data_IF_717682902688
#
_entry.id   IF_717682902688
#
_cell.length_a   1.000
_cell.length_b   1.000
_cell.length_c   1.000
_cell.angle_alpha   90.00
_cell.angle_beta   90.00
_cell.angle_gamma   90.00
#
_symmetry.space_group_name_H-M   'P 1'
#
loop_
_entity.id
_entity.type
_entity.pdbx_description
1 polymer ?
#
# COMPACT_ATOMS: atom_id res chain seq x y z
N UNK A 1 32.86 1.78 8.69
CA UNK A 1 31.73 1.56 8.19
C UNK A 1 30.18 1.61 8.85
N UNK A 2 30.16 1.36 9.75
CA UNK A 2 28.74 2.20 10.33
C UNK A 2 28.04 3.63 10.00
N UNK A 3 29.22 4.26 10.13
CA UNK A 3 29.14 5.66 9.64
C UNK A 3 28.82 6.03 7.85
N UNK A 4 29.24 4.91 7.23
CA UNK A 4 29.12 4.62 5.87
C UNK A 4 27.51 4.24 5.14
N UNK A 5 27.01 3.55 5.97
CA UNK A 5 26.11 3.02 6.37
C UNK A 5 24.73 3.81 6.60
N UNK A 6 25.19 4.39 8.10
CA UNK A 6 24.62 5.96 8.20
C UNK A 6 23.98 6.99 7.30
N UNK A 7 25.06 7.11 6.42
CA UNK A 7 25.00 8.15 5.79
C UNK A 7 24.48 8.02 4.14
N UNK A 8 24.61 6.91 3.67
CA UNK A 8 23.37 5.98 2.53
C UNK A 8 21.90 6.05 3.02
N UNK A 9 21.71 5.83 4.34
CA UNK A 9 20.54 5.32 4.81
C UNK A 9 20.05 6.84 4.28
N UNK A 10 20.39 7.64 5.12
CA UNK A 10 20.27 9.20 5.16
C UNK A 10 20.13 9.82 3.72
N UNK A 11 21.40 9.72 2.89
CA UNK A 11 21.28 10.47 1.21
C UNK A 11 19.91 9.49 0.44
N UNK A 12 19.65 7.90 0.89
CA UNK A 12 18.48 7.07 0.23
C UNK A 12 17.00 8.04 0.66
N UNK A 13 17.15 7.86 2.26
CA UNK A 13 15.47 8.63 2.34
C UNK A 13 15.43 10.18 1.95
N UNK A 14 16.81 10.96 1.70
CA UNK A 14 16.39 12.27 1.55
C UNK A 14 16.08 12.03 -0.07
N UNK A 15 16.54 11.21 -0.69
CA UNK A 15 16.62 10.92 -2.48
C UNK A 15 15.11 10.80 -2.50
N UNK A 16 14.50 9.95 -1.57
CA UNK A 16 13.40 9.48 -1.77
C UNK A 16 12.29 10.46 -1.40
N UNK A 17 12.93 11.72 -0.29
CA UNK A 17 12.35 12.45 0.09
C UNK A 17 11.70 13.59 -0.72
N UNK A 18 13.19 13.91 -1.69
CA UNK A 18 12.85 15.12 -2.76
C UNK A 18 12.47 14.12 -4.47
N UNK A 19 12.67 13.02 -4.62
CA UNK A 19 12.00 12.46 -5.63
C UNK A 19 10.60 11.70 -5.02
N UNK A 20 10.10 11.82 -4.02
CA UNK A 20 9.16 11.54 -4.03
C UNK A 20 8.01 11.57 -5.32
N UNK A 21 6.96 11.15 -6.11
CA UNK A 21 5.96 11.52 -6.68
C UNK A 21 4.98 12.58 -6.57
N UNK A 22 4.56 13.66 -7.19
CA UNK A 22 3.41 14.28 -7.07
C UNK A 22 2.40 13.44 -7.09
N UNK A 23 1.43 13.75 -6.07
CA UNK A 23 -0.06 13.21 -5.78
C UNK A 23 -0.75 13.63 -7.22
N UNK A 24 -1.60 13.01 -7.81
CA UNK A 24 -2.30 13.43 -9.14
C UNK A 24 -3.37 14.04 -8.70
N UNK A 25 -3.60 15.03 -9.47
CA UNK A 25 -4.46 16.09 -9.19
C UNK A 25 -6.55 15.75 -9.62
N UNK A 26 -6.93 15.82 -8.69
CA UNK A 26 -8.53 15.44 -9.20
C UNK A 26 -9.56 16.33 -8.68
N UNK A 27 -10.80 15.99 -8.97
CA UNK A 27 -11.96 17.32 -8.57
C UNK A 27 -12.10 16.87 -7.19
N UNK A 28 -12.39 17.67 -6.14
CA UNK A 28 -12.74 17.27 -4.62
C UNK A 28 -13.60 16.23 -4.42
N UNK A 29 -14.98 16.46 -5.65
CA UNK A 29 -16.14 15.28 -5.23
C UNK A 29 -15.76 13.96 -5.96
N UNK A 30 -14.56 13.70 -6.82
CA UNK A 30 -13.81 12.90 -7.31
C UNK A 30 -13.13 12.24 -6.39
N UNK A 31 -12.32 12.78 -5.69
CA UNK A 31 -11.34 12.48 -4.58
C UNK A 31 -12.21 11.70 -3.27
N UNK A 32 -13.60 12.56 -3.04
CA UNK A 32 -14.47 12.52 -1.68
C UNK A 32 -14.75 11.10 -2.09
N UNK A 33 -15.05 10.40 -3.29
CA UNK A 33 -15.58 9.58 -4.05
C UNK A 33 -14.82 8.26 -3.63
N UNK A 34 -13.71 8.54 -4.08
CA UNK A 34 -12.72 7.23 -4.19
C UNK A 34 -11.97 7.14 -2.86
N UNK A 35 -11.86 7.95 -1.88
CA UNK A 35 -11.36 8.23 -0.82
C UNK A 35 -12.57 7.40 0.14
N UNK A 36 -13.59 7.29 -0.15
CA UNK A 36 -15.00 6.63 0.28
C UNK A 36 -14.50 5.07 0.46
N UNK A 37 -14.22 4.70 -1.26
CA UNK A 37 -14.55 3.41 -1.88
C UNK A 37 -12.94 2.84 -1.13
N UNK A 38 -11.92 3.85 -1.23
CA UNK A 38 -10.52 2.90 -0.08
C UNK A 38 -10.80 2.78 0.92
N UNK A 39 -11.53 2.44 1.92
CA UNK A 39 -12.61 2.48 2.91
C UNK A 39 -12.62 1.35 3.25
N UNK A 40 -13.07 0.30 2.17
CA UNK A 40 -13.08 -1.15 2.22
C UNK A 40 -12.03 -1.84 1.99
N UNK A 41 -10.67 -1.04 1.88
CA UNK A 41 -9.46 -1.51 1.51
C UNK A 41 -8.43 -1.14 2.22
N UNK A 42 -7.69 -2.42 2.29
CA UNK A 42 -6.50 -2.48 3.77
C UNK A 42 -5.44 -3.26 2.82
N UNK A 43 -4.15 -2.72 3.61
CA UNK A 43 -2.71 -3.06 2.32
C UNK A 43 -2.34 -3.65 3.38
N UNK A 44 -2.33 -5.01 4.03
CA UNK A 44 -1.29 -5.89 4.49
C UNK A 44 0.02 -5.28 4.05
N UNK A 45 0.86 -5.51 5.27
CA UNK A 45 2.78 -4.91 4.61
C UNK A 45 3.94 -4.83 5.90
N UNK A 46 4.73 -4.98 5.53
CA UNK A 46 5.89 -4.65 6.18
C UNK A 46 6.69 -3.41 6.12
N UNK A 47 6.74 -2.52 6.53
CA UNK A 47 7.49 -1.02 7.06
C UNK A 47 8.08 -1.31 5.68
N UNK A 48 9.77 -2.23 6.31
CA UNK A 48 10.66 -2.08 4.87
C UNK A 48 10.41 -2.88 4.07
N UNK A 49 10.12 -3.95 3.51
CA UNK A 49 9.46 -4.66 2.46
C UNK A 49 9.89 -3.14 0.91
N UNK A 50 10.48 -3.97 0.14
CA UNK A 50 10.64 -3.40 -0.96
C UNK A 50 9.03 -3.18 -1.81
N UNK A 51 8.96 -4.50 -1.85
CA UNK A 51 7.23 -4.52 -2.65
C UNK A 51 6.18 -4.11 -2.59
N UNK A 52 6.51 -3.70 -0.80
CA UNK A 52 5.62 -3.01 -0.03
C UNK A 52 5.62 -1.30 0.03
N UNK A 53 6.57 -1.08 -0.30
CA UNK A 53 7.40 0.52 -0.19
C UNK A 53 6.27 0.63 -2.20
N UNK A 54 6.60 -0.36 -2.84
CA UNK A 54 6.75 -0.17 -4.12
C UNK A 54 5.07 0.52 -4.74
N UNK A 55 4.47 -0.47 -3.73
CA UNK A 55 2.76 -0.29 -3.74
C UNK A 55 2.28 0.87 -2.79
N UNK A 56 3.01 1.26 -2.01
CA UNK A 56 2.48 2.88 -1.29
C UNK A 56 3.51 3.92 -2.05
N UNK A 57 3.92 3.72 -2.88
CA UNK A 57 4.57 4.82 -3.69
C UNK A 57 4.03 5.13 -4.75
N UNK A 58 3.13 3.94 -5.27
CA UNK A 58 1.95 3.87 -6.18
C UNK A 58 0.83 4.32 -5.77
N UNK A 59 0.35 4.14 -5.08
CA UNK A 59 -0.86 4.83 -4.33
C UNK A 59 -0.75 6.12 -3.87
N UNK A 60 0.52 6.88 -3.24
CA UNK A 60 0.74 7.94 -2.88
C UNK A 60 0.75 8.84 -4.57
N UNK A 61 1.22 8.41 -5.39
CA UNK A 61 1.54 8.82 -6.64
C UNK A 61 -0.26 8.65 -7.71
N UNK A 62 -0.88 7.97 -7.03
CA UNK A 62 -2.27 8.04 -7.69
C UNK A 62 -3.49 8.35 -6.46
N UNK A 63 -2.87 9.38 -5.89
CA UNK A 63 -3.47 10.42 -4.63
C UNK A 63 -4.74 9.67 -3.71
N UNK A 64 -4.28 8.08 -3.46
CA UNK A 64 -5.05 7.13 -3.06
C UNK A 64 -4.57 6.75 -1.47
N UNK A 65 -5.25 7.26 -0.22
CA UNK A 65 -4.95 7.34 1.24
C UNK A 65 -5.45 6.43 1.73
N UNK A 66 -4.56 5.18 1.47
CA UNK A 66 -4.99 3.96 1.47
C UNK A 66 -4.48 3.21 2.63
N UNK A 67 -5.45 3.09 3.65
CA UNK A 67 -5.30 2.10 4.84
C UNK A 67 -4.18 0.95 4.72
N UNK A 68 -3.22 1.12 5.94
CA UNK A 68 -2.47 -0.04 6.11
C UNK A 68 -1.97 -0.80 7.46
N UNK A 69 -1.96 -1.64 7.69
CA UNK A 69 -1.67 -2.99 8.55
C UNK A 69 -0.41 -3.39 8.74
N UNK A 70 0.16 -3.08 9.94
CA UNK A 70 1.73 -4.36 9.92
C UNK A 70 1.23 -5.50 10.19
N UNK A 71 1.85 -6.04 9.11
CA UNK A 71 1.58 -7.67 8.99
C UNK A 71 2.40 -8.47 10.14
N UNK A 72 3.36 -7.73 10.39
CA UNK A 72 4.41 -8.31 11.49
C UNK A 72 3.52 -8.36 13.14
N UNK A 73 2.72 -7.40 13.39
CA UNK A 73 1.80 -7.43 14.54
C UNK A 73 0.70 -8.96 14.83
N UNK A 74 0.83 -9.85 15.61
CA UNK A 74 0.15 -11.38 15.71
C UNK A 74 -1.02 -11.06 15.33
N UNK A 75 -1.85 -10.07 16.14
CA UNK A 75 -3.19 -10.52 15.35
C UNK A 75 -3.58 -9.80 13.77
N UNK A 76 -2.75 -9.28 13.28
CA UNK A 76 -2.65 -8.86 11.81
C UNK A 76 -2.26 -10.01 10.98
N UNK A 77 -1.01 -10.61 11.13
CA UNK A 77 -0.67 -11.61 10.90
C UNK A 77 -1.71 -12.99 10.70
N UNK A 78 -2.70 -13.13 12.08
CA UNK A 78 -3.43 -14.18 11.67
C UNK A 78 -4.38 -13.82 11.26
N UNK A 79 -4.97 -12.58 11.02
CA UNK A 79 -6.15 -12.35 10.09
C UNK A 79 -5.58 -12.42 8.33
N UNK A 80 -4.23 -12.09 8.40
CA UNK A 80 -4.04 -12.34 6.86
C UNK A 80 -3.53 -14.00 6.84
N UNK A 81 -3.54 -14.89 7.46
CA UNK A 81 -3.33 -16.12 7.49
C UNK A 81 -4.79 -16.71 7.14
N UNK A 82 -5.84 -16.36 8.14
CA UNK A 82 -6.92 -17.41 8.25
C UNK A 82 -7.95 -16.62 6.30
N UNK A 83 -7.52 -15.14 5.87
CA UNK A 83 -8.58 -14.81 4.73
C UNK A 83 -7.78 -15.40 3.65
N UNK A 84 -6.34 -14.83 3.99
CA UNK A 84 -5.31 -15.00 2.43
C UNK A 84 -4.98 -16.56 2.27
N UNK A 85 -4.62 -17.19 3.33
CA UNK A 85 -4.29 -18.69 3.57
C UNK A 85 -2.72 -18.36 3.40
N UNK A 86 -2.39 -17.30 3.44
CA UNK A 86 -0.51 -17.39 2.87
C UNK A 86 -0.22 -16.21 3.65
N UNK A 87 1.16 -16.25 4.42
CA UNK A 87 2.04 -15.02 5.53
C UNK A 87 2.91 -14.07 4.43
N UNK A 88 2.08 -13.58 3.76
CA UNK A 88 2.88 -13.10 2.13
C UNK A 88 2.80 -11.33 2.22
N UNK A 89 3.44 -10.82 2.00
CA UNK A 89 3.31 -9.20 2.08
C UNK A 89 3.53 -8.46 1.03
N UNK A 90 2.90 -7.73 0.05
CA UNK A 90 2.58 -6.53 0.12
C UNK A 90 0.96 -7.69 0.02
N UNK A 91 -0.10 -7.41 0.97
CA UNK A 91 -1.48 -7.90 0.59
C UNK A 91 -2.47 -6.68 0.56
N UNK A 92 -3.36 -6.95 -0.20
CA UNK A 92 -4.78 -6.08 -0.52
C UNK A 92 -6.33 -6.44 -0.05
N UNK A 93 -6.31 -6.46 0.87
CA UNK A 93 -7.69 -7.12 1.41
C UNK A 93 -8.97 -5.99 0.81
N UNK A 94 -9.59 -6.50 0.44
CA UNK A 94 -10.74 -5.62 -0.79
C UNK A 94 -12.27 -6.28 -0.40
N UNK A 95 -12.95 -5.39 0.52
CA UNK A 95 -14.39 -6.11 0.88
C UNK A 95 -15.11 -5.58 -0.18
N UNK A 96 -15.94 -6.43 -0.83
CA UNK A 96 -16.78 -6.10 -1.79
C UNK A 96 -18.25 -5.37 -1.03
N UNK A 97 -18.98 -4.87 -1.85
CA UNK A 97 -20.09 -4.40 -1.22
C UNK A 97 -21.01 -5.48 -0.73
N UNK A 98 -21.07 -6.66 -1.31
CA UNK A 98 -21.70 -7.80 -1.09
C UNK A 98 -21.24 -8.42 0.28
N UNK A 99 -20.50 -7.71 0.93
CA UNK A 99 -19.32 -8.61 2.10
C UNK A 99 -18.48 -10.00 1.22
N UNK A 100 -18.48 -10.02 0.16
CA UNK A 100 -17.22 -10.56 0.00
C UNK A 100 -15.88 -9.65 0.20
N UNK A 101 -14.87 -10.59 0.73
CA UNK A 101 -13.45 -10.28 0.99
C UNK A 101 -12.68 -11.03 -0.26
N UNK A 102 -11.70 -9.97 -1.08
CA UNK A 102 -11.06 -10.50 -2.17
C UNK A 102 -9.41 -10.18 -1.09
N UNK A 103 -8.10 -11.38 -1.62
CA UNK A 103 -7.20 -11.39 -0.87
C UNK A 103 -6.18 -11.11 -1.81
N UNK A 104 -5.36 -10.19 -2.62
CA UNK A 104 -4.89 -9.84 -3.66
C UNK A 104 -3.26 -9.84 -2.98
N UNK A 105 -2.58 -10.87 -3.71
CA UNK A 105 -1.15 -10.86 -3.18
C UNK A 105 -0.40 -10.50 -4.58
N UNK A 106 1.17 -10.11 -4.53
CA UNK A 106 1.60 -10.14 -6.10
C UNK A 106 1.36 -8.30 -5.66
N UNK A 107 2.84 -7.61 -5.90
CA UNK A 107 2.50 -6.27 -5.78
C UNK A 107 2.55 -5.51 -7.22
N UNK A 108 2.44 -6.24 -8.61
CA UNK A 108 2.55 -6.00 -9.47
C UNK A 108 0.78 -5.78 -10.14
N UNK A 109 0.47 -6.99 -9.38
CA UNK A 109 -0.98 -7.02 -9.17
C UNK A 109 -1.79 -6.25 -8.99
N UNK A 110 -1.30 -5.86 -7.76
CA UNK A 110 -1.70 -4.46 -6.79
C UNK A 110 -1.72 -3.42 -7.10
N UNK A 111 -0.67 -3.35 -7.98
CA UNK A 111 -0.72 -1.87 -8.30
C UNK A 111 -1.66 -1.73 -9.63
N UNK A 112 -1.73 -2.72 -10.95
CA UNK A 112 -2.37 -2.50 -11.99
C UNK A 112 -3.84 -2.88 -11.38
N UNK A 113 -4.05 -3.12 -10.28
CA UNK A 113 -5.85 -3.08 -10.02
C UNK A 113 -6.19 -1.86 -9.68
N UNK A 114 -5.24 -0.95 -8.68
CA UNK A 114 -5.61 0.10 -8.06
C UNK A 114 -5.35 1.07 -9.26
N UNK A 115 -4.80 1.12 -10.53
CA UNK A 115 -4.66 1.99 -11.51
C UNK A 115 -6.09 1.68 -12.62
N UNK A 116 -6.20 0.47 -12.65
CA UNK A 116 -7.42 0.41 -13.27
C UNK A 116 -8.60 0.91 -12.93
N UNK A 117 -8.96 0.48 -11.22
CA UNK A 117 -9.94 1.23 -10.50
C UNK A 117 -10.15 2.59 -10.67
N UNK A 118 -9.07 3.57 -10.22
CA UNK A 118 -8.78 4.84 -9.96
C UNK A 118 -8.23 5.58 -10.65
N UNK A 119 -8.39 5.46 -11.98
CA UNK A 119 -7.79 6.29 -13.33
C UNK A 119 -7.64 7.79 -12.99
#
# INVERSE_FOLDING_TARGET
MKVIRLILGKLILLLNAVFSPKPQQRSDEEQQRINKELESMTLYQFESCPFCVKVRRAAKKMNLPLDTLDAKQPSNEQALINGGGKRKVPCLRIEQASGEVTWMYESSDIIRYLEQRFP
#
